data_IF_775026505704
#
_entry.id   IF_775026505704
#
_cell.length_a   1.000
_cell.length_b   1.000
_cell.length_c   1.000
_cell.angle_alpha   90.00
_cell.angle_beta   90.00
_cell.angle_gamma   90.00
#
_symmetry.space_group_name_H-M   'P 1'
#
loop_
_entity.id
_entity.type
_entity.pdbx_description
1 polymer ?
#
# COMPACT_ATOMS: atom_id res chain seq x y z
N UNK A 1 -17.72 3.29 2.05
CA UNK A 1 -16.62 3.58 3.14
C UNK A 1 -15.97 2.96 3.91
N UNK A 2 -14.83 3.09 3.80
CA UNK A 2 -13.74 2.06 4.91
C UNK A 2 -13.91 2.64 6.17
N UNK A 3 -14.59 3.73 6.47
CA UNK A 3 -14.39 4.52 8.32
C UNK A 3 -15.22 3.38 8.90
N UNK A 4 -14.32 3.33 10.47
CA UNK A 4 -14.16 2.50 11.68
C UNK A 4 -14.06 0.89 11.33
N UNK A 5 -13.11 0.47 10.12
CA UNK A 5 -12.53 -0.54 10.33
C UNK A 5 -11.42 -0.81 11.40
N UNK A 6 -11.27 -2.17 11.75
CA UNK A 6 -10.20 -1.96 13.03
C UNK A 6 -8.83 -2.30 12.25
N UNK A 7 -7.82 -1.73 12.81
CA UNK A 7 -6.68 -2.50 12.00
C UNK A 7 -5.75 -3.86 12.85
N UNK A 8 -5.02 -4.40 11.62
CA UNK A 8 -4.59 -5.96 11.93
C UNK A 8 -3.02 -5.72 12.22
N UNK A 9 -2.40 -5.63 13.07
CA UNK A 9 -0.48 -5.19 13.22
C UNK A 9 -0.07 -6.58 13.06
N UNK A 10 -0.75 -8.09 13.00
CA UNK A 10 -0.19 -8.79 12.92
C UNK A 10 -0.39 -9.38 11.26
N UNK A 11 -0.73 -8.61 10.39
CA UNK A 11 -0.82 -8.81 8.78
C UNK A 11 -0.91 -9.93 8.28
N UNK A 12 -1.84 -10.63 9.07
CA UNK A 12 -2.03 -11.85 8.64
C UNK A 12 -1.11 -12.81 9.03
N UNK A 13 -0.27 -12.99 9.94
CA UNK A 13 0.18 -13.66 10.27
C UNK A 13 0.35 -15.04 11.06
N UNK A 14 -1.05 -15.00 11.79
CA UNK A 14 -1.98 -16.47 12.56
C UNK A 14 -2.67 -15.97 11.04
N UNK A 15 -2.69 -17.67 10.47
CA UNK A 15 -3.31 -18.50 10.16
C UNK A 15 -4.86 -18.11 10.13
N UNK A 16 -5.18 -17.26 9.04
CA UNK A 16 -6.46 -16.18 9.11
C UNK A 16 -7.85 -16.95 9.51
N UNK A 17 -8.61 -16.98 10.20
CA UNK A 17 -9.64 -17.41 10.23
C UNK A 17 -10.86 -16.26 10.61
N UNK A 18 -9.98 -14.98 10.88
CA UNK A 18 -10.73 -13.84 11.40
C UNK A 18 -10.35 -12.99 10.19
N UNK A 19 -9.68 -12.58 9.09
CA UNK A 19 -9.76 -12.06 8.13
C UNK A 19 -11.52 -11.80 7.08
N UNK A 20 -12.61 -12.35 7.52
CA UNK A 20 -13.67 -12.28 6.87
C UNK A 20 -14.17 -11.27 8.55
N UNK A 21 -13.93 -11.14 9.19
CA UNK A 21 -14.21 -10.30 10.41
C UNK A 21 -13.40 -8.73 10.34
N UNK A 22 -12.93 -8.39 9.48
CA UNK A 22 -12.37 -7.32 8.81
C UNK A 22 -11.73 -6.34 9.25
N UNK A 23 -10.58 -6.76 9.85
CA UNK A 23 -9.54 -6.29 10.14
C UNK A 23 -8.64 -5.73 9.17
N UNK A 24 -8.22 -4.84 8.69
CA UNK A 24 -7.01 -3.63 7.51
C UNK A 24 -6.18 -3.69 8.17
N UNK A 25 -5.11 -4.11 7.28
CA UNK A 25 -3.87 -3.57 7.14
C UNK A 25 -3.42 -1.78 6.20
N UNK A 26 -2.32 -1.81 6.16
CA UNK A 26 -2.05 -0.18 5.80
C UNK A 26 -2.47 -0.48 4.15
N UNK A 27 -2.18 -1.68 3.43
CA UNK A 27 -2.00 -1.93 2.32
C UNK A 27 -3.52 -2.30 1.59
N UNK A 28 -4.34 -2.69 2.45
CA UNK A 28 -6.13 -2.92 2.09
C UNK A 28 -6.30 -1.85 1.40
N UNK A 29 -6.10 -0.60 2.35
CA UNK A 29 -7.02 0.72 1.76
C UNK A 29 -6.24 1.29 0.34
N UNK A 30 -5.47 1.26 -0.14
CA UNK A 30 -4.68 1.21 -1.73
C UNK A 30 -5.10 0.30 -2.23
N UNK A 31 -5.33 -1.35 -2.22
CA UNK A 31 -5.90 -2.34 -2.67
C UNK A 31 -7.39 -2.33 -2.82
N UNK A 32 -8.21 -1.58 -1.95
CA UNK A 32 -9.65 -1.39 -2.40
C UNK A 32 -10.03 -0.36 -3.31
N UNK A 33 -9.47 0.85 -3.15
CA UNK A 33 -9.55 2.05 -3.79
C UNK A 33 -8.89 1.60 -5.18
N UNK A 34 -8.06 0.82 -5.50
CA UNK A 34 -7.21 0.43 -6.71
C UNK A 34 -8.47 -0.81 -7.57
N UNK A 35 -8.83 -1.25 -6.45
CA UNK A 35 -9.89 -2.38 -7.41
C UNK A 35 -11.05 -1.35 -8.04
N UNK A 36 -10.94 -0.58 -7.04
CA UNK A 36 -12.74 0.33 -7.14
C UNK A 36 -12.55 1.28 -8.32
N UNK A 37 -11.08 1.11 -8.99
CA UNK A 37 -10.58 1.80 -10.49
C UNK A 37 -10.77 0.79 -10.94
N UNK A 38 -10.54 -0.42 -11.24
CA UNK A 38 -10.35 -1.07 -11.85
C UNK A 38 -9.34 -1.71 -11.97
N UNK A 39 -8.42 -1.27 -11.41
CA UNK A 39 -6.94 -1.71 -11.69
C UNK A 39 -6.71 -3.03 -10.35
N UNK A 40 -6.50 -4.23 -10.90
CA UNK A 40 -5.95 -5.37 -10.16
C UNK A 40 -4.63 -5.44 -9.34
N UNK A 41 -4.44 -4.65 -8.77
CA UNK A 41 -2.80 -4.96 -7.82
C UNK A 41 -2.41 -5.62 -7.41
N UNK A 42 -3.14 -6.17 -6.39
CA UNK A 42 -2.48 -7.85 -6.01
C UNK A 42 -2.65 -8.52 -7.17
N UNK A 43 -3.03 -9.12 -8.35
CA UNK A 43 -3.04 -9.74 -9.20
C UNK A 43 -1.79 -9.31 -9.79
N UNK A 44 -1.29 -8.14 -10.41
CA UNK A 44 -0.50 -7.83 -11.37
C UNK A 44 0.59 -8.23 -10.39
N UNK A 45 0.95 -7.72 -9.05
CA UNK A 45 1.69 -8.20 -8.08
C UNK A 45 2.20 -10.04 -7.99
N UNK A 46 1.30 -10.47 -7.87
CA UNK A 46 1.22 -12.19 -8.13
C UNK A 46 2.18 -12.20 -9.28
N UNK A 47 1.68 -12.10 -10.71
CA UNK A 47 2.16 -12.22 -11.50
C UNK A 47 3.65 -11.42 -11.86
N UNK A 48 3.73 -10.10 -11.57
CA UNK A 48 5.36 -10.03 -11.93
C UNK A 48 5.43 -10.82 -10.86
N UNK A 49 5.34 -11.04 -9.36
CA UNK A 49 6.25 -12.10 -8.88
C UNK A 49 6.82 -13.74 -9.28
N UNK A 50 5.49 -14.02 -10.28
CA UNK A 50 6.04 -15.41 -10.87
C UNK A 50 6.80 -15.34 -12.27
N UNK A 51 6.40 -14.09 -12.82
CA UNK A 51 7.27 -13.59 -14.13
C UNK A 51 9.20 -13.31 -13.76
N UNK A 52 9.09 -12.60 -12.69
CA UNK A 52 10.00 -11.70 -12.30
C UNK A 52 10.41 -11.95 -11.18
N UNK A 53 10.66 -12.95 -10.91
CA UNK A 53 11.02 -13.43 -8.73
C UNK A 53 12.41 -12.49 -8.76
N UNK A 54 13.13 -12.01 -9.95
CA UNK A 54 14.38 -11.46 -9.03
C UNK A 54 14.14 -9.87 -8.70
N UNK A 55 12.45 -9.43 -9.33
CA UNK A 55 12.34 -8.09 -8.45
C UNK A 55 12.24 -7.93 -7.60
N UNK A 56 11.58 -9.27 -6.46
CA UNK A 56 11.21 -9.38 -5.19
C UNK A 56 12.25 -10.41 -4.21
N UNK A 57 12.18 -9.81 -2.78
CA UNK A 57 13.07 -10.49 -2.06
C UNK A 57 12.21 -11.62 -1.50
N UNK A 58 12.31 -12.96 -2.58
CA UNK A 58 11.40 -14.12 -2.18
C UNK A 58 12.45 -15.23 -1.21
N UNK A 59 11.03 -15.89 -0.39
CA UNK A 59 11.76 -16.93 0.81
C UNK A 59 10.41 -17.49 1.20
N UNK A 60 10.87 -18.66 2.05
CA UNK A 60 10.10 -19.09 2.62
C UNK A 60 8.84 -18.89 3.31
N UNK A 61 8.44 -17.68 3.87
CA UNK A 61 7.73 -16.21 3.97
C UNK A 61 7.32 -15.99 3.41
N UNK A 62 7.54 -15.30 2.19
CA UNK A 62 7.50 -14.39 1.11
C UNK A 62 7.67 -14.78 -0.45
N UNK A 63 6.42 -15.86 -0.35
CA UNK A 63 6.24 -16.89 -1.71
C UNK A 63 5.09 -15.74 -2.23
N UNK A 64 4.99 -15.68 -3.60
CA UNK A 64 3.26 -15.54 -4.33
C UNK A 64 2.67 -16.36 -4.28
N UNK A 65 3.10 -17.63 -3.77
CA UNK A 65 1.96 -18.75 -3.71
C UNK A 65 1.35 -18.70 -1.72
N UNK A 66 2.03 -17.42 -1.25
CA UNK A 66 1.56 -17.19 0.09
C UNK A 66 0.11 -16.50 0.00
N UNK A 67 -0.84 -16.97 0.74
CA UNK A 67 -1.74 -16.02 0.74
C UNK A 67 -1.78 -14.39 1.19
N UNK A 68 -0.95 -14.18 2.07
CA UNK A 68 -0.35 -13.08 3.07
C UNK A 68 0.73 -12.24 1.71
N UNK A 69 1.06 -12.40 0.84
CA UNK A 69 1.85 -12.67 -0.22
C UNK A 69 1.37 -10.61 -0.59
N UNK A 70 0.30 -10.52 -1.44
CA UNK A 70 -0.17 -9.58 -1.44
C UNK A 70 -0.55 -8.62 -0.23
N UNK A 71 -0.46 -8.82 0.87
CA UNK A 71 -0.54 -7.72 2.03
C UNK A 71 0.58 -7.74 2.73
N UNK A 72 1.66 -7.23 1.78
CA UNK A 72 3.40 -7.10 2.58
C UNK A 72 3.50 -5.97 1.40
N UNK A 73 3.61 -4.46 2.22
CA UNK A 73 3.77 -3.29 1.44
C UNK A 73 5.54 -3.50 0.81
N UNK A 74 6.60 -3.98 1.14
CA UNK A 74 7.67 -4.57 1.12
C UNK A 74 7.99 -4.79 -0.90
N UNK A 75 6.78 -5.65 -1.28
CA UNK A 75 6.31 -6.27 -2.58
C UNK A 75 5.89 -5.45 -3.13
N UNK A 76 4.97 -4.43 -2.70
CA UNK A 76 4.41 -3.54 -3.75
C UNK A 76 5.49 -2.71 -4.33
N UNK A 77 6.24 -2.00 -2.84
CA UNK A 77 7.28 -1.31 -3.11
C UNK A 77 8.52 -1.48 -4.25
N UNK A 78 8.63 -3.14 -4.18
CA UNK A 78 9.69 -3.69 -4.89
C UNK A 78 8.64 -3.61 -6.76
N UNK A 79 7.58 -3.53 -6.72
CA UNK A 79 7.07 -3.79 -7.90
C UNK A 79 6.70 -2.09 -8.68
N UNK A 80 6.35 -1.26 -7.52
CA UNK A 80 6.60 -0.03 -8.27
C UNK A 80 7.36 0.49 -9.15
N UNK A 81 8.79 0.14 -8.33
CA UNK A 81 10.29 0.23 -8.91
C UNK A 81 10.76 -0.13 -9.86
N UNK A 82 10.08 -1.28 -10.33
CA UNK A 82 10.57 -1.89 -11.45
C UNK A 82 9.37 -2.32 -12.90
N UNK A 83 7.78 -2.23 -12.40
CA UNK A 83 7.03 -2.40 -13.36
C UNK A 83 6.84 -1.66 -14.27
N UNK A 84 7.03 -1.91 -15.40
CA UNK A 84 7.23 -0.41 -16.18
C UNK A 84 5.50 0.35 -16.79
N UNK A 85 4.37 -0.40 -16.29
CA UNK A 85 3.00 0.33 -16.32
C UNK A 85 3.07 1.01 -15.04
N UNK A 86 4.49 1.30 -13.60
CA UNK A 86 3.99 2.17 -12.82
C UNK A 86 4.95 2.63 -12.83
N UNK A 87 5.00 3.84 -11.52
CA UNK A 87 6.07 4.72 -11.95
C UNK A 87 6.38 4.94 -10.47
N UNK A 88 7.59 5.23 -9.96
CA UNK A 88 7.29 5.83 -8.66
C UNK A 88 8.21 7.12 -8.99
N UNK A 89 7.45 8.07 -8.44
CA UNK A 89 7.02 9.50 -8.67
C UNK A 89 8.08 10.25 -7.00
N UNK A 90 8.41 11.46 -7.41
CA UNK A 90 9.32 12.04 -6.31
C UNK A 90 8.06 12.85 -5.58
N UNK A 91 6.99 13.59 -6.32
CA UNK A 91 6.13 14.45 -5.74
C UNK A 91 4.78 13.89 -5.77
N UNK A 92 3.86 14.26 -5.16
CA UNK A 92 2.42 13.67 -5.12
C UNK A 92 1.01 13.94 -6.12
N UNK A 93 0.27 13.16 -6.38
CA UNK A 93 -0.78 13.45 -6.73
C UNK A 93 -1.73 12.51 -6.32
N UNK A 94 -3.56 13.34 -6.40
CA UNK A 94 -4.26 12.55 -5.60
C UNK A 94 -4.48 11.13 -6.40
N UNK A 95 -5.21 10.11 -5.74
CA UNK A 95 -4.73 9.08 -6.24
C UNK A 95 -3.45 8.18 -6.47
N UNK A 96 -2.35 8.72 -5.75
CA UNK A 96 -0.80 8.02 -5.81
C UNK A 96 -1.18 7.29 -4.10
N UNK A 97 -0.32 6.40 -4.01
CA UNK A 97 0.68 5.17 -3.28
C UNK A 97 1.83 6.24 -2.73
N UNK A 98 1.48 6.76 -1.27
CA UNK A 98 2.53 7.46 -0.44
C UNK A 98 3.90 6.06 0.46
N UNK A 99 4.41 5.69 -0.56
CA UNK A 99 5.32 4.95 0.58
C UNK A 99 6.47 5.19 1.35
N UNK A 100 6.38 4.85 2.55
CA UNK A 100 7.13 5.24 3.66
C UNK A 100 7.94 4.04 4.15
N UNK A 101 9.17 3.73 3.45
CA UNK A 101 10.39 2.69 3.02
C UNK A 101 8.96 1.59 3.06
N UNK A 102 9.59 0.60 3.32
CA UNK A 102 9.31 -1.17 2.65
C UNK A 102 7.94 -1.13 3.57
N UNK A 103 7.54 -0.75 4.77
CA UNK A 103 6.95 -0.84 5.92
C UNK A 103 5.07 -0.56 6.22
N UNK A 104 5.13 0.44 5.40
CA UNK A 104 4.33 1.11 5.34
C UNK A 104 3.46 2.26 4.31
N UNK A 105 2.39 2.22 3.89
CA UNK A 105 1.47 2.79 2.64
C UNK A 105 0.47 2.99 3.50
N UNK A 106 0.30 4.34 2.16
CA UNK A 106 -1.16 5.18 2.55
C UNK A 106 -1.34 5.77 1.01
N UNK A 107 -2.69 6.06 0.63
CA UNK A 107 -3.47 6.12 -0.26
C UNK A 107 -3.85 8.25 -0.43
N UNK A 108 -2.91 8.77 -1.31
CA UNK A 108 -3.08 10.44 -1.11
C UNK A 108 -4.43 10.72 -1.73
N UNK A 109 -5.24 11.36 -1.31
CA UNK A 109 -6.41 11.37 -1.64
C UNK A 109 -6.58 13.05 -2.12
N UNK A 110 -6.02 14.09 -1.76
CA UNK A 110 -5.81 15.68 -2.32
C UNK A 110 -4.41 15.81 -1.64
N UNK A 111 -4.13 16.98 -2.89
CA UNK A 111 -2.69 17.51 -3.32
C UNK A 111 -3.00 19.21 -3.36
N UNK A 112 -2.51 19.88 -2.17
CA UNK A 112 -3.11 21.21 -2.31
C UNK A 112 -1.97 21.85 -3.19
N UNK A 113 -2.12 23.29 -3.74
CA UNK A 113 -1.27 24.27 -4.79
C UNK A 113 0.01 24.80 -4.11
N UNK A 114 0.15 24.38 -2.70
CA UNK A 114 1.25 24.83 -1.78
C UNK A 114 2.36 23.62 -1.43
N UNK A 115 2.08 22.39 -2.08
CA UNK A 115 2.39 20.94 -2.06
C UNK A 115 2.42 20.27 -0.92
N UNK A 116 1.56 20.50 -0.03
CA UNK A 116 1.13 20.20 1.27
C UNK A 116 -0.26 18.69 0.54
N UNK A 117 0.14 17.51 1.14
CA UNK A 117 -1.11 16.70 0.61
C UNK A 117 -1.76 15.71 2.06
N UNK A 118 -3.20 15.12 1.60
CA UNK A 118 -3.75 14.41 2.74
C UNK A 118 -3.67 12.94 1.86
N UNK A 119 -3.65 12.23 3.02
CA UNK A 119 -3.81 10.43 2.49
C UNK A 119 -5.20 9.78 3.59
N UNK A 120 -5.15 8.58 2.93
CA UNK A 120 -5.79 7.87 3.68
C UNK A 120 -4.95 6.57 4.02
N UNK A 121 -5.22 6.37 5.90
CA UNK A 121 -3.75 5.85 6.18
C UNK A 121 -4.83 3.98 6.94
N UNK A 122 -4.42 3.40 6.99
CA UNK A 122 -4.53 2.21 8.26
C UNK A 122 -3.76 2.47 9.56
N UNK A 123 -4.14 2.89 11.12
CA UNK A 123 -3.22 3.24 11.16
C UNK A 123 -3.59 2.79 12.84
N UNK A 124 -2.69 1.89 13.45
CA UNK A 124 -2.55 1.09 14.62
C UNK A 124 -2.88 2.05 16.15
N UNK A 125 -3.18 3.35 15.76
CA UNK A 125 -2.75 4.19 16.77
C UNK A 125 -4.61 4.84 17.06
N UNK A 126 -5.39 4.85 16.18
CA UNK A 126 -7.04 5.06 15.68
C UNK A 126 -7.30 3.23 15.77
N UNK A 127 -6.99 2.29 16.08
CA UNK A 127 -7.07 0.74 15.77
C UNK A 127 -7.85 1.01 14.39
N UNK A 128 -7.72 1.56 13.33
CA UNK A 128 -8.33 1.36 12.37
C UNK A 128 -7.76 2.63 11.01
N UNK A 129 -9.03 2.89 10.23
CA UNK A 129 -8.54 3.83 9.15
C UNK A 129 -9.35 5.11 9.26
N UNK A 130 -8.31 5.92 8.73
CA UNK A 130 -8.52 7.51 8.95
C UNK A 130 -7.82 8.22 7.75
N UNK A 131 -8.19 9.50 7.61
CA UNK A 131 -7.47 10.27 7.39
C UNK A 131 -6.78 10.82 7.91
N UNK A 132 -5.16 11.50 7.17
CA UNK A 132 -3.85 12.11 7.55
C UNK A 132 -3.54 13.45 6.80
N UNK A 133 -2.95 14.06 7.69
CA UNK A 133 -2.21 15.12 6.53
C UNK A 133 -1.05 14.63 6.65
N UNK A 134 0.24 14.99 5.46
CA UNK A 134 1.75 14.99 5.42
C UNK A 134 2.24 15.75 6.65
N UNK A 135 2.19 16.63 7.66
CA UNK A 135 2.81 16.37 8.37
C UNK A 135 2.80 15.56 9.75
N UNK A 136 1.73 14.81 9.88
CA UNK A 136 1.42 14.19 10.61
C UNK A 136 2.35 12.69 10.56
N UNK A 137 2.26 12.25 8.91
CA UNK A 137 2.33 10.97 8.46
C UNK A 137 4.10 11.04 8.09
N UNK A 138 4.40 12.23 7.94
CA UNK A 138 5.74 12.33 8.13
C UNK A 138 6.55 12.60 9.37
N UNK A 139 5.89 13.47 10.25
CA UNK A 139 6.43 12.83 11.97
C UNK A 139 6.25 11.61 12.45
N UNK A 140 5.31 10.43 11.98
CA UNK A 140 5.34 9.23 12.33
C UNK A 140 6.05 8.19 11.84
N UNK A 141 6.56 8.33 10.06
CA UNK A 141 6.68 7.52 9.27
C UNK A 141 8.28 7.84 8.40
N UNK A 142 8.86 9.29 8.86
CA UNK A 142 9.43 10.02 7.87
C UNK A 142 9.17 10.73 6.67
N UNK A 143 9.56 10.87 6.01
CA UNK A 143 9.18 11.66 4.69
C UNK A 143 8.89 10.30 3.55
N UNK A 144 8.13 10.38 2.74
CA UNK A 144 8.00 9.21 1.60
C UNK A 144 9.15 8.99 1.13
N UNK A 145 9.80 7.70 0.33
CA UNK A 145 10.32 7.16 -0.16
C UNK A 145 10.52 7.53 -1.43
N UNK A 146 9.04 7.48 -2.22
CA UNK A 146 8.11 7.60 -3.39
C UNK A 146 6.58 7.99 -3.08
N UNK A 147 6.06 8.97 -4.44
CA UNK A 147 4.79 7.98 -4.59
C UNK A 147 4.54 7.49 -5.62
N UNK A 148 4.11 6.00 -5.89
CA UNK A 148 3.32 4.83 -6.46
C UNK A 148 2.17 5.54 -7.53
N UNK A 149 2.09 5.43 -8.41
CA UNK A 149 0.97 5.53 -9.44
C UNK A 149 1.06 4.89 -10.74
N UNK A 150 -0.11 4.44 -11.59
CA UNK A 150 0.06 3.71 -13.01
C UNK A 150 1.11 5.19 -13.80
N UNK A 151 2.06 4.70 -14.49
CA UNK A 151 2.55 5.56 -15.63
C UNK A 151 1.17 6.04 -16.28
N UNK A 152 1.05 7.09 -17.04
CA UNK A 152 0.40 7.67 -17.78
C UNK A 152 0.92 7.24 -19.22
N UNK A 153 -0.23 6.70 -20.11
CA UNK A 153 0.30 6.00 -21.65
C UNK A 153 0.50 7.29 -22.38
#
# INVERSE_FOLDING_TARGET
>A
AMRWLPYDPLMGMYGDPLAPWGFVVCIDVPLRAYRAAGVPLAALLKESARGHPEWFKIGPDNSPDNRFFYRRVRNYNDLFRRHPALEAAPTPRAGDLAFFGRWHIALVTEVAGDGTWRAVEASPRVWGVKESGDAYLVGQWGPPEFFGRLRAR
#
